data_IF_497525967229
#
_entry.id   IF_497525967229
#
_cell.length_a   1.000
_cell.length_b   1.000
_cell.length_c   1.000
_cell.angle_alpha   90.00
_cell.angle_beta   90.00
_cell.angle_gamma   90.00
#
_symmetry.space_group_name_H-M   'P 1'
#
loop_
_entity.id
_entity.type
_entity.pdbx_description
1 polymer ?
#
# COMPACT_ATOMS: atom_id res chain seq x y z
N UNK A 1 -0.41 -14.14 -3.77
CA UNK A 1 -1.20 -13.36 -3.02
C UNK A 1 -1.68 -12.12 -3.54
N UNK A 2 -3.14 -12.70 -3.26
CA UNK A 2 -4.03 -11.27 -3.23
C UNK A 2 -3.98 -9.74 -2.97
N UNK A 3 -3.12 -9.96 -2.27
CA UNK A 3 -2.58 -7.82 -1.71
C UNK A 3 -1.16 -8.30 -1.15
N UNK A 4 -0.58 -7.52 -1.95
CA UNK A 4 0.90 -6.86 -1.40
C UNK A 4 0.88 -5.69 -1.00
N UNK A 5 1.32 -5.47 0.45
CA UNK A 5 1.76 -4.13 1.18
C UNK A 5 3.57 -3.72 0.80
N UNK A 6 3.92 -2.86 0.32
CA UNK A 6 5.56 -2.59 0.36
C UNK A 6 5.85 -1.00 1.02
N UNK A 7 6.29 -1.21 2.26
CA UNK A 7 7.21 0.14 2.52
C UNK A 7 8.64 0.13 2.52
N UNK A 8 9.16 0.27 1.24
CA UNK A 8 10.94 -0.11 1.57
C UNK A 8 11.36 1.24 1.88
N UNK A 9 12.56 1.32 2.20
CA UNK A 9 13.21 2.19 3.03
C UNK A 9 13.93 2.80 2.18
N UNK A 10 13.20 3.69 1.51
CA UNK A 10 13.37 5.20 0.83
C UNK A 10 14.55 6.04 0.90
N UNK A 11 15.71 5.88 0.37
CA UNK A 11 16.77 7.03 0.34
C UNK A 11 16.62 8.09 0.24
N UNK A 12 16.77 8.63 1.85
CA UNK A 12 16.46 9.92 2.94
C UNK A 12 17.78 10.45 3.65
N UNK A 13 17.97 12.02 2.81
CA UNK A 13 19.40 12.63 3.20
C UNK A 13 19.57 12.49 4.55
N UNK A 14 17.83 13.10 5.21
CA UNK A 14 18.07 13.33 6.80
C UNK A 14 18.70 11.88 7.65
N UNK A 15 18.07 11.07 7.07
CA UNK A 15 18.45 9.57 8.03
C UNK A 15 19.92 8.93 7.38
N UNK A 16 20.22 9.37 6.32
CA UNK A 16 21.76 9.27 6.20
C UNK A 16 22.72 9.53 6.75
N UNK A 17 22.22 10.23 7.82
CA UNK A 17 23.62 11.53 8.97
C UNK A 17 23.32 10.76 10.17
N UNK A 18 22.20 9.63 10.37
CA UNK A 18 22.35 8.91 11.64
C UNK A 18 22.82 7.69 11.34
N UNK A 19 24.08 7.58 12.95
CA UNK A 19 24.55 6.37 12.93
C UNK A 19 23.21 4.80 12.95
N UNK A 20 22.44 5.34 13.39
CA UNK A 20 21.55 4.01 13.54
C UNK A 20 20.74 3.36 12.41
N UNK A 21 21.15 4.74 11.09
CA UNK A 21 20.67 3.65 10.24
C UNK A 21 21.84 3.07 8.68
N UNK A 22 22.94 3.21 9.26
CA UNK A 22 24.46 2.44 8.34
C UNK A 22 23.50 1.55 7.16
N UNK A 23 22.80 0.57 7.55
CA UNK A 23 22.64 -0.71 7.17
C UNK A 23 21.57 0.01 5.76
N UNK A 24 20.05 0.94 6.24
CA UNK A 24 19.51 1.22 5.45
C UNK A 24 20.17 2.52 4.49
N UNK A 25 21.37 3.43 4.71
CA UNK A 25 21.87 3.85 3.84
C UNK A 25 22.40 3.36 2.74
N UNK A 26 23.03 2.29 2.57
CA UNK A 26 23.08 1.22 1.41
C UNK A 26 22.02 0.87 0.25
N UNK A 27 20.69 0.32 1.10
CA UNK A 27 20.02 0.17 0.02
C UNK A 27 19.79 0.84 -1.17
N UNK A 28 19.62 -0.12 -2.29
CA UNK A 28 19.52 0.51 -3.77
C UNK A 28 18.21 0.37 -3.74
N UNK A 29 17.28 1.33 -3.99
CA UNK A 29 15.85 1.37 -4.53
C UNK A 29 16.05 0.54 -6.08
N UNK A 30 16.66 0.20 -6.89
CA UNK A 30 16.81 -1.27 -7.45
C UNK A 30 16.63 -2.26 -7.47
N UNK A 31 17.05 -2.78 -6.36
CA UNK A 31 16.91 -4.29 -5.71
C UNK A 31 15.88 -4.60 -5.57
N UNK A 32 14.49 -3.62 -5.72
CA UNK A 32 13.01 -3.98 -5.47
C UNK A 32 12.23 -4.46 -6.63
N UNK A 33 13.18 -4.17 -7.98
CA UNK A 33 13.51 -5.01 -9.39
C UNK A 33 13.41 -6.11 -9.39
N UNK A 34 14.18 -6.87 -8.61
CA UNK A 34 14.74 -8.05 -8.03
C UNK A 34 13.47 -9.03 -7.21
N UNK A 35 12.97 -8.37 -7.00
CA UNK A 35 12.00 -8.90 -6.35
C UNK A 35 11.08 -10.11 -6.87
N UNK A 36 10.64 -11.16 -6.71
CA UNK A 36 9.82 -12.04 -7.44
C UNK A 36 8.21 -11.89 -7.35
N UNK A 37 7.81 -10.58 -6.94
CA UNK A 37 6.36 -10.13 -6.64
C UNK A 37 5.36 -10.10 -8.10
N UNK A 38 5.74 -9.54 -8.94
CA UNK A 38 4.92 -10.31 -10.53
C UNK A 38 4.49 -11.80 -10.14
N UNK A 39 5.61 -12.43 -10.09
CA UNK A 39 5.22 -13.57 -10.02
C UNK A 39 4.61 -14.85 -8.78
N UNK A 40 4.75 -13.84 -7.14
CA UNK A 40 4.03 -14.20 -6.45
C UNK A 40 2.06 -13.99 -6.61
N UNK A 41 1.67 -12.57 -6.88
CA UNK A 41 0.69 -11.82 -7.16
C UNK A 41 -0.25 -13.11 -8.06
N UNK A 42 -1.25 -13.23 -7.42
CA UNK A 42 -2.64 -13.65 -8.15
C UNK A 42 -3.18 -12.82 -9.49
N UNK A 43 -4.23 -13.47 -10.37
CA UNK A 43 -4.91 -12.36 -11.43
C UNK A 43 -5.30 -11.54 -10.43
N UNK A 44 -5.80 -10.39 -10.91
CA UNK A 44 -6.50 -9.27 -10.27
C UNK A 44 -5.65 -9.16 -9.07
N UNK A 45 -4.57 -9.04 -8.29
CA UNK A 45 -3.75 -8.75 -7.07
C UNK A 45 -3.81 -7.43 -6.94
N UNK A 46 -4.17 -6.74 -5.85
CA UNK A 46 -3.83 -5.17 -5.44
C UNK A 46 -2.14 -5.09 -4.72
N UNK A 47 -1.72 -3.87 -5.35
CA UNK A 47 -0.33 -4.10 -4.68
C UNK A 47 -0.12 -2.06 -4.17
N UNK A 48 0.13 -2.27 -3.00
CA UNK A 48 0.11 -1.20 -2.28
C UNK A 48 2.03 -0.46 -2.49
N UNK A 49 2.41 0.56 -2.96
CA UNK A 49 3.55 0.86 -2.05
C UNK A 49 3.96 2.16 -1.63
N UNK A 50 4.09 2.30 -0.31
CA UNK A 50 4.01 3.85 0.64
C UNK A 50 5.63 4.02 -0.33
N UNK A 51 5.09 5.48 -0.58
CA UNK A 51 6.53 6.53 -1.02
C UNK A 51 6.74 7.88 -0.04
N UNK A 52 7.89 8.37 -0.57
CA UNK A 52 7.65 9.98 0.00
C UNK A 52 7.47 10.52 -0.86
N UNK A 53 7.13 11.81 -0.48
CA UNK A 53 6.66 12.84 -1.77
C UNK A 53 7.48 13.14 -2.64
N UNK A 54 8.70 12.86 -3.13
CA UNK A 54 9.54 13.12 -3.86
C UNK A 54 8.98 12.44 -5.48
N UNK A 55 8.89 13.40 -6.33
CA UNK A 55 8.28 12.51 -7.67
C UNK A 55 8.54 11.43 -8.04
N UNK A 56 10.56 11.51 -8.12
CA UNK A 56 11.29 10.69 -8.65
C UNK A 56 10.49 9.27 -8.27
N UNK A 57 10.11 8.79 -7.06
CA UNK A 57 9.51 7.96 -6.29
C UNK A 57 8.60 6.93 -6.79
N UNK A 58 7.57 7.84 -6.82
CA UNK A 58 6.30 7.97 -7.80
C UNK A 58 6.41 7.38 -9.00
N UNK A 59 7.61 7.94 -9.68
CA UNK A 59 8.19 7.51 -11.19
C UNK A 59 8.37 6.47 -10.85
N UNK A 60 9.35 6.23 -10.20
CA UNK A 60 9.63 4.88 -10.10
C UNK A 60 9.13 3.63 -9.51
N UNK A 61 8.11 3.42 -8.99
CA UNK A 61 6.96 2.48 -8.40
C UNK A 61 6.00 2.45 -10.13
N UNK A 62 5.90 3.73 -10.89
CA UNK A 62 4.70 3.42 -11.75
C UNK A 62 5.62 2.40 -13.37
N UNK A 63 6.64 3.57 -13.57
CA UNK A 63 6.96 3.06 -14.26
C UNK A 63 8.14 2.16 -14.67
N UNK A 64 8.63 1.59 -13.25
CA UNK A 64 9.36 0.71 -13.30
C UNK A 64 9.17 -0.49 -12.74
N UNK A 65 8.41 -0.23 -11.48
CA UNK A 65 8.29 -1.23 -10.32
C UNK A 65 6.78 -2.15 -10.77
N UNK A 66 5.77 -1.24 -11.25
CA UNK A 66 4.45 -1.63 -11.38
C UNK A 66 4.44 -2.61 -12.96
N UNK A 67 5.37 -2.04 -14.23
CA UNK A 67 5.58 -2.48 -15.63
C UNK A 67 6.54 -4.05 -14.76
N UNK A 68 7.26 -4.35 -14.22
CA UNK A 68 8.16 -5.01 -14.00
C UNK A 68 7.25 -6.38 -13.18
N UNK A 69 6.50 -5.56 -12.64
CA UNK A 69 5.86 -6.79 -12.07
C UNK A 69 4.03 -7.58 -12.58
N UNK A 70 4.17 -6.48 -13.45
CA UNK A 70 2.49 -6.73 -14.79
C UNK A 70 1.91 -5.89 -14.11
N UNK A 71 1.53 -5.32 -12.98
CA UNK A 71 0.96 -3.92 -12.40
C UNK A 71 0.88 -3.01 -13.22
N UNK A 72 -0.68 -2.38 -13.53
CA UNK A 72 -1.15 -1.47 -13.73
C UNK A 72 -1.62 -0.22 -12.67
N UNK A 73 -1.38 0.94 -12.87
CA UNK A 73 -1.66 2.05 -12.07
C UNK A 73 -3.09 1.43 -11.46
N UNK A 74 -3.78 1.67 -10.05
CA UNK A 74 -4.74 1.83 -10.00
C UNK A 74 -5.69 2.73 -9.16
N UNK A 75 -4.84 3.64 -8.51
CA UNK A 75 -5.32 5.02 -7.61
C UNK A 75 -4.23 5.27 -6.71
N UNK A 76 -4.07 6.11 -5.82
CA UNK A 76 -3.39 6.18 -4.43
C UNK A 76 -4.38 6.71 -3.09
N UNK A 77 -3.89 6.59 -1.84
CA UNK A 77 -4.42 7.32 -0.90
C UNK A 77 -3.31 7.62 -0.28
N UNK A 78 -4.05 8.95 0.61
CA UNK A 78 -2.71 10.06 1.58
C UNK A 78 -3.34 9.81 2.84
N UNK A 79 -1.91 9.50 3.57
CA UNK A 79 -1.90 9.29 4.87
C UNK A 79 -1.55 10.97 4.93
N UNK A 80 -2.12 11.81 5.65
CA UNK A 80 -2.04 12.72 6.33
C UNK A 80 -1.72 12.97 7.68
N UNK A 81 -0.47 13.20 8.17
CA UNK A 81 -0.10 13.35 10.00
C UNK A 81 -0.80 14.87 10.49
N UNK A 82 -1.49 14.63 11.40
CA UNK A 82 -1.69 15.57 12.91
C UNK A 82 -1.25 15.53 14.16
N UNK A 83 -1.58 16.17 15.04
CA UNK A 83 -1.22 16.44 16.11
C UNK A 83 -2.19 15.67 16.97
N UNK A 84 -2.14 15.13 18.33
CA UNK A 84 -3.72 15.18 19.01
C UNK A 84 -4.43 15.96 19.14
N UNK A 85 -4.48 17.33 18.48
CA UNK A 85 -5.38 18.24 18.40
C UNK A 85 -5.64 18.35 17.23
N UNK A 86 -5.75 17.68 16.16
CA UNK A 86 -5.97 17.78 14.87
C UNK A 86 -5.26 18.70 14.08
N UNK A 87 -4.47 19.15 14.09
CA UNK A 87 -3.21 20.17 13.43
C UNK A 87 -2.64 19.55 12.83
N UNK A 88 -2.33 19.83 11.40
CA UNK A 88 -1.26 18.95 10.23
C UNK A 88 0.45 19.03 11.24
N UNK A 89 0.61 18.03 11.24
CA UNK A 89 2.22 18.05 12.26
C UNK A 89 3.49 19.21 11.54
N UNK A 90 2.88 19.87 10.47
CA UNK A 90 3.97 20.61 9.92
C UNK A 90 3.00 21.55 8.75
N UNK A 91 3.31 22.60 8.57
CA UNK A 91 1.96 23.11 7.51
C UNK A 91 2.24 22.79 5.77
N UNK A 92 0.92 22.34 5.44
CA UNK A 92 0.75 21.91 4.64
C UNK A 92 1.52 22.58 3.84
N UNK A 93 1.45 23.71 3.09
CA UNK A 93 2.16 24.85 2.03
C UNK A 93 3.78 24.67 2.51
N UNK A 94 4.11 23.88 3.44
CA UNK A 94 6.13 23.98 3.74
C UNK A 94 6.45 23.25 2.72
N UNK A 95 7.40 23.87 1.93
CA UNK A 95 8.45 24.00 1.16
C UNK A 95 9.35 22.31 0.86
N UNK A 96 9.40 22.21 2.51
CA UNK A 96 10.71 21.30 2.30
C UNK A 96 10.38 19.81 3.07
N UNK A 97 9.11 20.10 3.93
CA UNK A 97 8.74 18.53 4.24
C UNK A 97 7.04 18.63 4.21
N UNK A 98 6.50 17.85 4.10
CA UNK A 98 4.84 17.66 3.94
C UNK A 98 4.21 16.84 5.45
N UNK A 99 2.90 17.16 5.57
CA UNK A 99 2.63 16.69 6.80
C UNK A 99 1.65 14.97 6.19
N UNK A 100 2.44 14.84 5.33
CA UNK A 100 1.38 13.27 4.45
C UNK A 100 2.43 12.54 3.83
N UNK A 101 2.30 11.19 3.33
CA UNK A 101 2.76 10.13 2.95
C UNK A 101 1.28 9.70 1.93
N UNK A 102 2.14 9.11 0.81
CA UNK A 102 1.29 8.80 -0.25
C UNK A 102 1.41 7.46 -0.14
N UNK A 103 0.44 6.74 -0.44
CA UNK A 103 0.20 4.59 -0.46
C UNK A 103 -0.06 4.70 -2.17
N UNK A 104 0.41 4.46 -3.27
CA UNK A 104 0.49 3.83 -4.44
C UNK A 104 -0.17 2.75 -4.74
N UNK A 105 -1.27 2.69 -5.11
CA UNK A 105 -1.69 1.34 -5.46
C UNK A 105 -1.41 1.10 -7.76
N UNK A 106 -1.24 -0.32 -7.44
CA UNK A 106 -1.27 -0.91 -8.57
C UNK A 106 -2.19 -1.93 -8.81
N UNK A 107 -2.97 -2.54 -9.52
CA UNK A 107 -3.83 -4.14 -10.13
C UNK A 107 -3.09 -4.69 -11.29
N UNK A 108 -2.94 -6.05 -10.68
CA UNK A 108 -2.51 -6.87 -11.93
C UNK A 108 -3.45 -7.21 -12.76
N UNK A 109 -3.52 -7.68 -13.88
CA UNK A 109 -4.75 -7.29 -14.91
C UNK A 109 -5.50 -9.20 -14.37
N UNK A 110 -6.64 -9.06 -14.76
CA UNK A 110 -7.45 -10.40 -14.15
C UNK A 110 -6.81 -11.16 -15.70
N UNK A 111 -6.35 -12.54 -15.62
CA UNK A 111 -6.70 -13.37 -16.54
C UNK A 111 -8.04 -13.44 -17.02
N UNK A 112 -7.80 -13.31 -18.43
CA UNK A 112 -9.85 -13.56 -18.70
C UNK A 112 -9.82 -14.95 -18.72
N UNK A 113 -10.99 -15.40 -18.27
CA UNK A 113 -11.94 -16.83 -17.92
C UNK A 113 -13.04 -15.86 -18.89
N UNK A 114 -13.18 -16.07 -19.97
CA UNK A 114 -14.45 -15.83 -20.76
C UNK A 114 -15.52 -16.93 -20.28
N UNK A 115 -16.66 -16.23 -20.08
CA UNK A 115 -17.57 -17.36 -20.45
C UNK A 115 -18.44 -18.09 -19.07
N UNK A 116 -19.35 -17.92 -18.48
CA UNK A 116 -20.20 -18.89 -17.55
C UNK A 116 -21.16 -18.21 -17.12
N UNK A 117 -22.30 -18.85 -17.56
CA UNK A 117 -23.64 -18.63 -17.73
C UNK A 117 -24.30 -19.08 -16.16
N UNK A 118 -25.10 -18.42 -15.40
CA UNK A 118 -25.03 -18.22 -14.06
C UNK A 118 -25.78 -19.21 -13.08
N UNK A 119 -25.89 -19.33 -12.26
CA UNK A 119 -26.94 -19.86 -11.16
C UNK A 119 -27.14 -18.99 -9.98
N UNK A 120 -28.71 -18.88 -9.78
CA UNK A 120 -29.20 -18.31 -8.82
C UNK A 120 -28.98 -18.86 -7.18
N UNK A 121 -28.89 -18.50 -6.13
CA UNK A 121 -29.06 -19.09 -5.09
C UNK A 121 -28.94 -18.38 -3.74
N UNK A 122 -30.73 -18.05 -3.32
CA UNK A 122 -30.93 -17.29 -1.99
C UNK A 122 -30.52 -16.75 -0.75
N UNK A 123 -30.89 -15.74 -0.71
CA UNK A 123 -30.46 -14.68 0.68
C UNK A 123 -30.16 -14.97 1.51
N UNK A 124 -28.92 -14.05 2.90
CA UNK A 124 -29.01 -13.66 3.85
C UNK A 124 -29.24 -12.52 4.31
N UNK A 125 -29.80 -12.03 4.60
CA UNK A 125 -30.20 -10.40 5.01
C UNK A 125 -28.73 -9.91 5.73
N UNK A 126 -28.25 -8.82 5.47
CA UNK A 126 -27.31 -7.95 6.20
C UNK A 126 -27.95 -6.87 5.64
N UNK A 127 -27.56 -6.34 6.99
CA UNK A 127 -27.99 -4.40 7.38
C UNK A 127 -27.11 -3.67 5.98
N UNK A 128 -27.63 -3.24 5.05
CA UNK A 128 -26.54 -2.11 4.34
C UNK A 128 -26.61 -0.84 5.04
N UNK A 129 -25.08 -0.79 5.31
CA UNK A 129 -24.60 0.76 5.55
C UNK A 129 -24.26 1.41 4.26
N UNK A 130 -25.39 1.97 3.83
CA UNK A 130 -25.55 3.00 2.35
C UNK A 130 -24.28 3.03 1.45
N UNK A 131 -23.16 2.44 1.20
CA UNK A 131 -22.77 2.50 0.18
C UNK A 131 -22.92 2.80 -1.13
N UNK A 132 -23.37 3.49 -2.07
CA UNK A 132 -24.18 3.04 -3.46
C UNK A 132 -23.29 1.81 -4.15
N UNK A 133 -23.71 0.89 -4.42
CA UNK A 133 -23.04 0.60 -5.35
C UNK A 133 -22.98 1.06 -7.02
N UNK A 134 -21.98 2.02 -7.01
CA UNK A 134 -21.15 2.46 -8.08
C UNK A 134 -20.65 0.97 -8.77
N UNK A 135 -20.80 0.98 -9.96
CA UNK A 135 -19.68 -0.36 -10.66
C UNK A 135 -18.79 0.12 -10.28
N UNK A 136 -17.44 -0.61 -9.32
CA UNK A 136 -16.49 -0.29 -9.32
C UNK A 136 -15.73 -0.79 -10.62
N UNK A 137 -15.22 -0.07 -11.76
CA UNK A 137 -14.96 -0.48 -12.62
C UNK A 137 -13.64 -2.19 -12.26
N UNK A 138 -13.40 -3.33 -12.84
CA UNK A 138 -12.95 -4.03 -11.60
C UNK A 138 -11.27 -3.51 -11.55
N UNK A 139 -10.70 -2.21 -12.10
CA UNK A 139 -9.47 -1.99 -12.17
C UNK A 139 -9.08 -1.10 -11.08
N UNK A 140 -10.07 -0.19 -10.38
CA UNK A 140 -9.62 1.25 -9.88
C UNK A 140 -10.16 1.29 -8.03
N UNK A 141 -8.92 1.69 -7.70
CA UNK A 141 -9.05 2.15 -6.28
C UNK A 141 -9.11 3.20 -5.79
N UNK A 142 -10.63 4.00 -5.28
CA UNK A 142 -11.04 5.43 -4.97
C UNK A 142 -9.96 5.90 -4.57
N UNK A 143 -9.76 7.53 -4.66
CA UNK A 143 -8.80 8.00 -4.04
C UNK A 143 -9.32 8.17 -2.06
N UNK A 144 -8.80 8.20 -1.37
CA UNK A 144 -8.65 8.11 -0.08
C UNK A 144 -7.93 8.93 0.91
N UNK A 145 -8.07 9.99 1.69
CA UNK A 145 -7.33 10.70 2.99
C UNK A 145 -7.59 9.86 4.16
N UNK A 146 -6.42 9.50 4.51
CA UNK A 146 -6.31 8.87 5.96
C UNK A 146 -5.93 9.92 6.69
N UNK A 147 -6.41 10.27 7.88
CA UNK A 147 -5.80 11.23 8.92
C UNK A 147 -5.85 10.73 10.03
N UNK A 148 -4.63 10.75 10.63
CA UNK A 148 -4.38 9.99 11.83
C UNK A 148 -3.10 10.92 12.52
N UNK A 149 -2.88 10.70 13.75
CA UNK A 149 -1.74 11.04 14.77
C UNK A 149 -0.30 10.59 14.77
N UNK A 150 0.85 10.02 14.38
CA UNK A 150 1.65 9.52 13.88
C UNK A 150 2.19 9.11 15.45
N UNK A 151 2.56 7.67 15.40
CA UNK A 151 2.72 6.84 16.61
C UNK A 151 4.51 6.62 16.30
N UNK A 152 5.28 6.15 16.96
CA UNK A 152 6.66 5.38 16.77
C UNK A 152 6.74 6.23 15.41
N UNK A 153 8.54 6.58 15.32
CA UNK A 153 9.19 6.68 14.52
C UNK A 153 8.76 5.86 12.90
N UNK A 154 8.43 6.10 11.94
CA UNK A 154 8.25 5.46 10.55
C UNK A 154 7.04 4.45 10.84
N UNK A 155 6.57 4.38 11.82
CA UNK A 155 5.29 3.30 11.97
C UNK A 155 4.13 3.98 10.59
N UNK A 156 3.45 3.21 9.86
CA UNK A 156 2.63 3.62 9.13
C UNK A 156 1.31 3.36 9.57
N UNK A 157 -0.31 3.61 9.46
CA UNK A 157 -1.45 3.54 9.66
C UNK A 157 -1.90 2.00 9.58
N UNK A 158 -2.56 1.09 10.03
CA UNK A 158 -3.30 0.00 9.53
C UNK A 158 -3.72 0.05 8.44
N UNK A 159 -3.48 -0.43 7.40
CA UNK A 159 -4.87 -0.53 6.06
C UNK A 159 -5.71 -1.29 5.91
N UNK A 160 -5.45 -2.84 6.46
CA UNK A 160 -5.96 -3.80 6.53
C UNK A 160 -7.92 -3.44 5.80
N UNK A 161 -8.19 -3.42 7.19
CA UNK A 161 -9.71 -3.12 6.95
C UNK A 161 -9.72 -2.30 6.09
N UNK A 162 -9.34 -1.18 5.88
CA UNK A 162 -9.28 0.21 5.04
C UNK A 162 -9.70 -0.40 3.43
N UNK A 163 -8.80 -1.62 2.82
CA UNK A 163 -8.50 -2.60 1.87
C UNK A 163 -9.01 -3.83 1.49
N UNK A 164 -9.41 -4.49 2.48
CA UNK A 164 -10.05 -5.10 2.39
C UNK A 164 -11.64 -5.74 1.95
N UNK A 165 -12.27 -4.71 1.68
CA UNK A 165 -13.63 -3.92 0.55
C UNK A 165 -13.43 -4.48 -0.66
N UNK A 166 -12.06 -4.33 -1.22
CA UNK A 166 -10.94 -4.08 -2.56
C UNK A 166 -10.76 -5.83 -2.62
N UNK A 167 -10.61 -6.96 -1.81
CA UNK A 167 -10.22 -8.14 -1.92
C UNK A 167 -11.25 -9.23 -2.12
N UNK A 168 -10.81 -10.36 -2.20
CA UNK A 168 -11.68 -11.39 -2.11
C UNK A 168 -12.12 -11.63 -0.81
N UNK A 169 -13.20 -12.68 -0.32
CA UNK A 169 -13.42 -13.01 1.15
C UNK A 169 -12.04 -13.79 1.75
N UNK A 170 -11.31 -15.00 0.91
CA UNK A 170 -10.48 -15.41 1.85
C UNK A 170 -9.06 -15.33 1.34
N UNK A 171 -8.94 -13.69 0.68
CA UNK A 171 -7.76 -13.44 0.42
C UNK A 171 -6.46 -13.62 0.81
N UNK A 172 -5.44 -13.91 0.47
CA UNK A 172 -3.62 -14.04 0.91
C UNK A 172 -3.42 -13.02 0.65
N UNK A 173 -2.85 -12.03 2.06
CA UNK A 173 -1.48 -10.87 1.65
C UNK A 173 -0.45 -10.77 2.11
N UNK A 174 0.76 -10.21 1.68
CA UNK A 174 1.60 -10.17 2.21
C UNK A 174 1.94 -8.62 2.87
N UNK A 175 3.09 -8.84 3.47
CA UNK A 175 3.71 -7.08 3.94
C UNK A 175 5.24 -7.49 3.61
N UNK A 176 5.70 -6.62 2.77
CA UNK A 176 7.27 -6.14 2.43
C UNK A 176 7.88 -4.83 3.14
N UNK A 177 8.76 -4.86 3.49
CA UNK A 177 9.66 -4.41 4.36
C UNK A 177 8.57 -3.74 5.95
N UNK A 178 7.95 -4.62 5.67
CA UNK A 178 6.96 -4.63 7.21
C UNK A 178 7.68 -4.41 8.51
N UNK A 179 6.68 -4.05 9.98
CA UNK A 179 7.77 -3.84 10.79
C UNK A 179 7.13 -4.10 12.09
N UNK A 180 5.37 -4.71 11.54
CA UNK A 180 4.52 -4.69 12.98
C UNK A 180 3.96 -5.71 12.22
N UNK A 181 3.75 -7.01 12.87
CA UNK A 181 2.97 -8.51 12.37
C UNK A 181 1.15 -7.98 12.00
N UNK A 182 0.86 -8.11 10.74
CA UNK A 182 -1.06 -7.53 10.47
C UNK A 182 -1.62 -9.22 10.86
N UNK A 183 -2.59 -9.52 11.69
CA UNK A 183 -3.37 -10.37 11.77
C UNK A 183 -3.54 -11.23 9.98
N UNK A 184 -3.17 -12.29 9.78
CA UNK A 184 -3.42 -13.44 8.87
C UNK A 184 -2.67 -13.44 7.66
N UNK A 185 -1.52 -11.48 7.63
CA UNK A 185 -0.97 -11.49 6.91
C UNK A 185 0.72 -12.22 6.76
N UNK A 186 1.37 -12.36 5.85
CA UNK A 186 2.62 -12.77 5.61
C UNK A 186 3.54 -11.72 5.91
N UNK A 187 4.61 -11.36 6.76
CA UNK A 187 5.21 -10.47 6.87
C UNK A 187 6.54 -10.74 6.71
N UNK A 188 7.09 -9.72 5.55
CA UNK A 188 8.83 -9.96 5.19
C UNK A 188 9.76 -8.89 5.16
N UNK A 189 11.13 -8.87 6.23
CA UNK A 189 11.60 -7.67 5.82
C UNK A 189 12.73 -8.14 7.22
N UNK A 190 13.54 -7.42 7.27
CA UNK A 190 14.44 -7.13 8.31
C UNK A 190 14.42 -6.92 9.57
N UNK A 191 13.41 -6.04 9.75
CA UNK A 191 12.85 -5.50 10.79
C UNK A 191 11.68 -6.12 11.11
N UNK A 192 11.07 -7.16 10.76
CA UNK A 192 9.55 -7.82 10.34
C UNK A 192 8.82 -8.13 12.54
N UNK A 193 9.45 -8.49 13.20
CA UNK A 193 8.78 -8.18 14.52
C UNK A 193 9.04 -6.88 15.21
N UNK A 194 9.66 -5.48 15.20
CA UNK A 194 10.34 -4.80 15.48
C UNK A 194 9.01 -4.10 16.77
N UNK A 195 7.92 -4.01 16.14
CA UNK A 195 6.98 -3.00 16.95
C UNK A 195 6.32 -4.14 18.02
N UNK A 196 6.32 -5.67 17.70
CA UNK A 196 4.94 -6.36 18.32
C UNK A 196 5.93 -6.64 19.78
#
# INVERSE_FOLDING_TARGET
FDFALLDPPWPNRSAARSAAYATLSRFNIHELLQLPLGAALAPGALVGVWITNKPRYRAFVVEKLFVRWGVEEAGEWVWVKVTAEGEPVVALEAAMRKPYEVLVFGRKPGGGRGGGVGERGRAGKRVKLGVEEAGVGVGRVPGRTVVAVPDLHSRKPGVKELVEPYLPENYRACEIFGRNLTEGWFTWGDEAIKFN
#
